data_IF_013557426665
#
_entry.id   IF_013557426665
#
_cell.length_a   1.000
_cell.length_b   1.000
_cell.length_c   1.000
_cell.angle_alpha   90.00
_cell.angle_beta   90.00
_cell.angle_gamma   90.00
#
_symmetry.space_group_name_H-M   'P 1'
#
loop_
_entity.id
_entity.type
_entity.pdbx_description
1 polymer ?
#
# COMPACT_ATOMS: atom_id res chain seq x y z
N UNK A 1 12.46 -5.10 -26.95
CA UNK A 1 13.85 -5.97 -26.82
C UNK A 1 13.28 -7.31 -25.67
N UNK A 2 13.51 -8.22 -27.12
CA UNK A 2 13.73 -9.26 -26.05
C UNK A 2 14.00 -9.77 -24.49
N UNK A 3 15.18 -9.19 -24.55
CA UNK A 3 15.81 -9.34 -23.48
C UNK A 3 15.07 -8.72 -22.22
N UNK A 4 14.40 -7.92 -22.33
CA UNK A 4 13.65 -6.86 -21.21
C UNK A 4 12.64 -7.66 -20.54
N UNK A 5 12.29 -7.33 -19.51
CA UNK A 5 11.34 -7.86 -18.51
C UNK A 5 10.46 -6.51 -17.79
N UNK A 6 9.21 -6.65 -17.34
CA UNK A 6 8.70 -5.43 -16.65
C UNK A 6 8.83 -6.50 -15.47
N UNK A 7 8.66 -5.64 -13.87
CA UNK A 7 8.75 -6.06 -12.50
C UNK A 7 7.07 -5.54 -12.14
N UNK A 8 6.04 -6.12 -12.13
CA UNK A 8 4.65 -5.64 -11.46
C UNK A 8 4.96 -5.85 -10.41
N UNK A 9 5.07 -4.56 -9.40
CA UNK A 9 4.60 -4.77 -7.36
C UNK A 9 3.64 -4.70 -7.37
N UNK A 10 2.79 -5.49 -6.94
CA UNK A 10 1.32 -5.25 -6.58
C UNK A 10 0.88 -5.89 -4.90
N UNK A 11 1.31 -4.71 -4.17
CA UNK A 11 1.21 -4.62 -2.65
C UNK A 11 -0.11 -4.76 -2.16
N UNK A 12 -1.15 -3.87 -2.33
CA UNK A 12 -2.48 -3.57 -2.09
C UNK A 12 -3.34 -3.26 -2.94
N UNK A 13 -3.38 -4.08 -3.92
CA UNK A 13 -4.73 -3.53 -5.37
C UNK A 13 -5.84 -4.14 -4.54
N UNK A 14 -5.92 -4.68 -4.04
CA UNK A 14 -7.32 -5.96 -2.73
C UNK A 14 -7.85 -4.89 -2.27
N UNK A 15 -7.66 -3.56 -1.86
CA UNK A 15 -8.11 -2.50 -1.21
C UNK A 15 -8.42 -1.58 -2.13
N UNK A 16 -9.07 -1.58 -2.55
CA UNK A 16 -9.93 -0.56 -3.66
C UNK A 16 -11.27 -0.17 -3.38
N UNK A 17 -11.61 1.01 -2.82
CA UNK A 17 -13.09 1.10 -2.40
C UNK A 17 -13.82 2.57 -3.46
N UNK A 18 -13.10 2.98 -4.67
CA UNK A 18 -14.05 3.30 -5.81
C UNK A 18 -13.44 3.05 -7.05
N UNK A 19 -14.30 3.04 -8.40
CA UNK A 19 -14.02 2.26 -9.87
C UNK A 19 -13.84 1.01 -9.50
N UNK A 20 -13.51 0.56 -10.92
CA UNK A 20 -13.80 -1.02 -11.21
C UNK A 20 -12.48 -1.64 -10.62
N UNK A 21 -12.52 -2.35 -10.40
CA UNK A 21 -10.75 -3.08 -10.13
C UNK A 21 -10.21 -2.71 -11.24
N UNK A 22 -8.35 -2.52 -11.00
CA UNK A 22 -7.53 -2.47 -11.98
C UNK A 22 -6.91 -3.87 -12.13
N UNK A 23 -7.23 -4.77 -13.27
CA UNK A 23 -6.23 -5.75 -13.70
C UNK A 23 -4.49 -5.36 -13.74
N UNK A 24 -4.02 -6.47 -13.03
CA UNK A 24 -2.80 -6.68 -13.12
C UNK A 24 -2.21 -6.90 -14.79
N UNK A 25 -0.79 -6.03 -15.00
CA UNK A 25 -0.53 -5.97 -16.19
C UNK A 25 0.12 -7.79 -17.14
N UNK A 26 -0.21 -8.38 -15.44
CA UNK A 26 0.52 -9.96 -15.90
C UNK A 26 -0.88 -10.45 -16.61
N UNK A 27 -2.23 -10.29 -16.10
CA UNK A 27 -3.20 -10.76 -16.90
C UNK A 27 -3.48 -10.21 -18.46
N UNK A 28 -2.87 -9.30 -18.92
CA UNK A 28 -2.76 -9.34 -20.62
C UNK A 28 -1.28 -9.25 -20.88
N UNK A 29 -0.30 -10.12 -20.09
CA UNK A 29 0.75 -9.68 -20.85
C UNK A 29 0.77 -11.60 -22.07
N UNK A 30 0.54 -11.43 -23.19
CA UNK A 30 0.79 -12.59 -24.15
C UNK A 30 1.66 -12.57 -24.21
N UNK A 31 2.92 -11.82 -24.15
CA UNK A 31 4.24 -11.85 -24.79
C UNK A 31 5.16 -12.43 -23.96
N UNK A 32 5.04 -13.21 -22.45
CA UNK A 32 5.51 -13.19 -21.35
C UNK A 32 6.77 -12.69 -20.93
N UNK A 33 6.10 -11.25 -20.55
CA UNK A 33 7.27 -9.79 -20.51
C UNK A 33 7.27 -9.23 -18.71
N UNK A 34 6.03 -9.89 -18.18
CA UNK A 34 5.72 -9.26 -17.12
C UNK A 34 6.05 -10.28 -15.99
N UNK A 35 7.03 -10.04 -14.69
CA UNK A 35 7.12 -10.87 -13.49
C UNK A 35 6.35 -10.00 -12.33
N UNK A 36 5.34 -10.91 -11.97
CA UNK A 36 3.92 -10.27 -11.19
C UNK A 36 4.94 -10.79 -10.10
N UNK A 37 4.89 -9.84 -9.05
CA UNK A 37 5.11 -9.81 -7.49
C UNK A 37 3.97 -9.21 -6.56
N UNK A 38 3.17 -10.46 -5.98
CA UNK A 38 2.50 -10.06 -4.39
C UNK A 38 2.85 -10.63 -3.27
N UNK A 39 1.79 -10.08 -1.90
CA UNK A 39 2.43 -10.08 -0.99
C UNK A 39 1.40 -10.41 0.17
N UNK A 40 1.21 -11.61 0.93
CA UNK A 40 0.52 -11.76 2.22
C UNK A 40 0.15 -10.96 2.91
N UNK A 41 1.37 -10.05 3.05
CA UNK A 41 1.68 -9.27 4.38
C UNK A 41 1.03 -7.57 4.34
N UNK A 42 0.21 -7.66 3.17
CA UNK A 42 -0.85 -6.54 3.30
C UNK A 42 -2.55 -7.08 3.69
N UNK A 43 -2.59 -8.14 2.65
CA UNK A 43 -3.65 -8.67 2.86
C UNK A 43 -4.34 -9.65 3.74
N UNK A 44 -3.59 -10.62 4.05
CA UNK A 44 -3.43 -11.34 5.25
C UNK A 44 -3.16 -10.47 6.61
N UNK A 45 -1.85 -10.40 6.88
CA UNK A 45 -1.22 -10.02 8.37
C UNK A 45 0.12 -9.27 7.98
N UNK A 46 0.61 -8.14 8.80
CA UNK A 46 2.12 -7.44 8.57
C UNK A 46 2.83 -8.65 8.98
N UNK A 47 2.43 -9.47 9.78
CA UNK A 47 3.72 -10.92 10.59
C UNK A 47 3.94 -11.96 9.63
N UNK A 48 3.12 -12.30 8.92
CA UNK A 48 3.14 -13.12 8.25
C UNK A 48 4.28 -13.46 7.31
N UNK A 49 5.06 -12.37 6.29
CA UNK A 49 5.81 -12.04 5.85
C UNK A 49 6.17 -12.79 4.84
N UNK A 50 5.14 -13.24 3.83
CA UNK A 50 5.21 -14.35 2.72
C UNK A 50 4.76 -13.73 1.46
N UNK A 51 5.66 -13.41 0.28
CA UNK A 51 5.34 -12.84 -0.61
C UNK A 51 5.24 -14.17 -1.68
N UNK A 52 5.25 -13.68 -3.30
CA UNK A 52 4.99 -14.77 -4.25
C UNK A 52 5.42 -13.90 -5.31
N UNK A 53 5.93 -14.64 -6.36
CA UNK A 53 6.17 -14.51 -7.24
C UNK A 53 5.43 -15.22 -8.60
N UNK A 54 4.67 -14.20 -9.87
CA UNK A 54 4.57 -15.34 -10.71
C UNK A 54 5.18 -14.88 -11.79
N UNK A 55 6.11 -15.94 -12.58
CA UNK A 55 6.80 -15.62 -13.28
C UNK A 55 6.65 -16.13 -15.11
N UNK A 56 6.78 -15.51 -15.91
CA UNK A 56 6.73 -15.69 -17.22
C UNK A 56 7.54 -17.37 -17.47
N UNK A 57 6.79 -18.09 -18.30
CA UNK A 57 6.71 -19.69 -18.57
C UNK A 57 8.59 -19.54 -19.02
N UNK A 58 8.95 -19.03 -19.82
CA UNK A 58 10.39 -18.70 -20.56
C UNK A 58 11.20 -18.11 -19.57
N UNK A 59 10.89 -17.90 -18.20
CA UNK A 59 11.91 -17.63 -17.04
C UNK A 59 12.16 -18.86 -16.21
N UNK A 60 10.92 -19.86 -16.36
CA UNK A 60 10.60 -21.11 -15.56
C UNK A 60 12.05 -22.20 -15.14
N UNK A 61 12.40 -21.71 -16.34
CA UNK A 61 13.90 -23.06 -16.89
C UNK A 61 14.81 -22.94 -16.12
N UNK A 62 15.22 -21.10 -16.25
CA UNK A 62 16.13 -20.88 -15.68
C UNK A 62 15.86 -20.70 -14.32
N UNK A 63 14.68 -20.65 -13.49
CA UNK A 63 14.47 -20.05 -12.42
C UNK A 63 14.85 -21.83 -11.54
N UNK A 64 14.22 -22.70 -12.19
CA UNK A 64 14.38 -24.05 -11.91
C UNK A 64 15.92 -24.67 -12.09
N UNK A 65 17.06 -24.50 -12.97
CA UNK A 65 18.56 -24.34 -12.65
C UNK A 65 18.94 -23.84 -12.03
N UNK A 66 18.78 -22.35 -11.54
CA UNK A 66 19.93 -21.59 -10.53
C UNK A 66 18.69 -21.39 -9.21
N UNK A 67 17.85 -21.35 -8.86
CA UNK A 67 16.74 -21.31 -7.74
C UNK A 67 16.81 -22.97 -6.84
N UNK A 68 17.15 -23.82 -7.38
CA UNK A 68 17.62 -25.16 -6.42
C UNK A 68 19.03 -25.08 -5.41
N UNK A 69 19.52 -23.82 -5.71
CA UNK A 69 20.67 -23.16 -5.00
C UNK A 69 19.95 -23.24 -3.56
N UNK A 70 19.08 -22.01 -3.74
CA UNK A 70 18.21 -22.02 -2.58
C UNK A 70 17.40 -22.33 -1.51
N UNK A 71 17.30 -22.15 -0.39
CA UNK A 71 16.55 -22.84 0.41
C UNK A 71 14.97 -21.90 0.02
N UNK A 72 13.87 -22.58 0.03
CA UNK A 72 12.54 -21.49 0.36
C UNK A 72 12.58 -21.11 2.25
N UNK A 73 12.31 -19.50 2.06
CA UNK A 73 12.37 -18.55 3.26
C UNK A 73 11.11 -18.81 3.85
N UNK A 74 10.30 -19.73 3.28
CA UNK A 74 8.97 -19.52 3.92
C UNK A 74 8.87 -20.87 4.33
N UNK A 75 8.88 -21.27 5.40
CA UNK A 75 8.34 -22.90 6.21
C UNK A 75 7.08 -23.59 5.30
N UNK A 76 7.14 -25.09 5.11
CA UNK A 76 6.25 -25.72 4.37
C UNK A 76 5.15 -25.85 5.33
N UNK A 77 4.82 -25.60 6.67
CA UNK A 77 3.64 -25.14 7.17
C UNK A 77 2.97 -24.04 6.99
N UNK A 78 3.96 -22.58 7.01
CA UNK A 78 3.35 -21.55 6.50
C UNK A 78 2.57 -21.61 4.82
N UNK A 79 3.41 -22.29 4.32
CA UNK A 79 2.85 -22.51 2.87
C UNK A 79 1.39 -23.45 3.08
N UNK A 80 1.03 -24.62 3.67
CA UNK A 80 0.26 -25.58 3.93
C UNK A 80 -0.92 -25.17 4.13
N UNK A 81 -0.75 -23.60 5.57
CA UNK A 81 -1.30 -22.96 6.12
C UNK A 81 -2.29 -22.15 5.03
N UNK A 82 -1.53 -21.36 4.50
CA UNK A 82 -2.05 -20.47 3.18
C UNK A 82 -2.62 -20.99 1.79
N UNK A 83 -2.07 -22.21 1.89
CA UNK A 83 -2.82 -22.88 0.58
C UNK A 83 -4.16 -23.19 1.07
N UNK A 84 -4.14 -23.61 2.49
CA UNK A 84 -5.98 -24.12 2.91
C UNK A 84 -6.65 -23.23 2.69
N UNK A 85 -6.17 -21.49 3.68
CA UNK A 85 -6.82 -20.40 3.64
C UNK A 85 -7.48 -19.64 2.20
N UNK A 86 -6.62 -20.08 1.30
CA UNK A 86 -6.74 -19.57 -0.20
C UNK A 86 -8.15 -20.96 -0.94
N UNK A 87 -7.94 -22.04 -0.46
CA UNK A 87 -8.71 -23.30 -0.83
C UNK A 87 -9.94 -23.21 -0.49
N UNK A 88 -9.94 -23.00 0.88
CA UNK A 88 -11.17 -22.92 1.34
C UNK A 88 -12.40 -21.81 1.55
N UNK A 89 -11.29 -21.08 0.81
CA UNK A 89 -12.47 -19.90 0.48
C UNK A 89 -12.41 -18.80 1.39
N UNK A 90 -11.19 -19.11 2.53
CA UNK A 90 -11.21 -18.11 4.45
C UNK A 90 -10.62 -16.50 3.73
N UNK A 91 -10.07 -16.65 2.96
CA UNK A 91 -9.00 -15.84 2.04
C UNK A 91 -9.76 -14.26 1.48
N UNK A 92 -10.77 -15.09 0.76
CA UNK A 92 -11.48 -14.10 -0.02
C UNK A 92 -13.07 -13.09 1.03
N UNK A 93 -13.00 -14.23 2.12
CA UNK A 93 -13.60 -13.65 3.26
C UNK A 93 -13.38 -13.03 3.85
N UNK A 94 -12.16 -12.72 4.36
CA UNK A 94 -11.00 -12.14 5.10
C UNK A 94 -11.14 -10.86 4.27
N UNK A 95 -10.43 -10.81 3.08
CA UNK A 95 -10.18 -9.69 2.27
C UNK A 95 -11.66 -8.54 1.96
N UNK A 96 -13.36 -9.51 2.29
CA UNK A 96 -14.24 -8.63 2.07
C UNK A 96 -14.48 -7.78 3.86
N UNK A 97 -14.37 -8.05 4.80
CA UNK A 97 -13.92 -7.82 5.72
C UNK A 97 -13.06 -7.02 6.14
N UNK A 98 -12.20 -7.09 5.39
CA UNK A 98 -10.85 -5.97 5.44
C UNK A 98 -11.25 -4.91 4.77
N UNK A 99 -11.72 -4.97 3.39
CA UNK A 99 -12.16 -3.66 3.18
C UNK A 99 -13.58 -3.35 3.40
N UNK A 100 -13.73 -3.79 4.25
CA UNK A 100 -15.43 -2.52 4.66
C UNK A 100 -14.67 -2.21 5.76
N UNK A 101 -13.53 -2.56 6.79
CA UNK A 101 -13.10 -2.11 7.68
C UNK A 101 -12.35 -0.46 7.39
N UNK A 102 -11.46 -1.45 6.10
CA UNK A 102 -10.78 0.04 5.69
C UNK A 102 -11.40 1.05 5.35
N UNK A 103 -12.42 0.74 4.16
CA UNK A 103 -13.15 1.74 3.52
C UNK A 103 -13.86 2.73 4.88
N UNK A 104 -14.51 2.24 5.84
CA UNK A 104 -14.94 3.04 7.03
C UNK A 104 -14.30 3.77 7.35
N UNK A 105 -13.10 3.46 7.78
CA UNK A 105 -11.42 4.14 8.64
C UNK A 105 -11.83 5.21 7.41
N UNK A 106 -11.16 4.75 6.10
CA UNK A 106 -11.19 5.87 5.21
C UNK A 106 -11.87 7.06 5.08
N UNK A 107 -13.69 6.43 5.11
CA UNK A 107 -14.35 7.81 5.19
C UNK A 107 -14.21 8.32 6.32
N UNK A 108 -14.30 8.20 7.47
CA UNK A 108 -14.02 8.47 8.36
C UNK A 108 -13.22 9.67 8.65
N UNK A 109 -11.77 9.59 7.99
CA UNK A 109 -10.43 10.48 8.17
C UNK A 109 -11.24 11.29 6.59
N UNK A 110 -11.78 10.61 5.47
CA UNK A 110 -11.98 12.15 4.92
C UNK A 110 -12.62 13.11 5.10
N UNK A 111 -13.42 12.56 6.14
CA UNK A 111 -14.64 13.12 6.79
C UNK A 111 -14.38 14.70 7.78
N UNK A 112 -13.28 14.37 8.31
CA UNK A 112 -12.60 15.12 9.45
C UNK A 112 -11.87 15.80 8.70
N UNK A 113 -11.03 15.28 7.13
CA UNK A 113 -10.02 16.35 6.57
C UNK A 113 -10.85 17.30 5.92
N UNK A 114 -11.86 17.33 5.45
CA UNK A 114 -12.61 18.29 4.60
C UNK A 114 -12.60 20.02 5.21
N UNK A 115 -12.39 19.97 6.61
CA UNK A 115 -12.14 21.40 7.07
C UNK A 115 -10.64 21.80 6.40
N UNK A 116 -9.87 20.85 5.83
CA UNK A 116 -8.80 21.24 5.29
C UNK A 116 -8.79 21.97 3.79
N UNK A 117 -9.91 21.69 3.33
CA UNK A 117 -10.46 22.58 1.71
C UNK A 117 -9.40 23.75 1.40
N UNK A 118 -9.36 23.85 0.82
CA UNK A 118 -8.71 25.44 -0.42
C UNK A 118 -6.55 25.30 0.80
N UNK A 119 -6.82 24.91 2.22
CA UNK A 119 -5.34 24.42 2.76
C UNK A 119 -4.70 23.49 2.01
N UNK A 120 -5.14 22.10 1.56
CA UNK A 120 -4.17 21.00 1.02
C UNK A 120 -5.74 20.39 -0.15
N UNK A 121 -4.66 19.85 -0.94
CA UNK A 121 -5.47 18.67 -2.13
C UNK A 121 -4.96 17.18 -1.34
N UNK A 122 -6.04 16.40 -1.64
CA UNK A 122 -5.73 15.05 -1.11
C UNK A 122 -6.13 14.60 -1.81
N UNK A 123 -5.05 13.41 -1.91
CA UNK A 123 -4.91 12.32 -3.52
C UNK A 123 -4.99 10.71 -2.45
N UNK A 124 -5.02 9.83 -3.23
CA UNK A 124 -5.16 8.04 -2.93
C UNK A 124 -6.40 7.54 -2.55
N UNK A 125 -7.34 8.61 -2.16
CA UNK A 125 -8.59 8.70 -2.25
C UNK A 125 -9.56 7.35 -2.55
N UNK A 126 -8.83 6.77 -3.24
CA UNK A 126 -9.61 5.69 -4.88
C UNK A 126 -9.14 4.15 -3.96
N UNK A 127 -7.89 4.20 -3.62
CA UNK A 127 -7.58 2.99 -2.96
C UNK A 127 -6.55 2.82 -2.21
N UNK A 128 -5.67 1.41 -1.38
CA UNK A 128 -4.90 1.62 -0.66
C UNK A 128 -5.30 1.51 0.83
N UNK A 129 -3.84 2.40 1.53
CA UNK A 129 -4.58 2.35 3.13
C UNK A 129 -4.03 3.28 3.74
N UNK A 130 -3.83 4.24 2.76
CA UNK A 130 -2.90 5.85 3.35
C UNK A 130 -3.45 6.61 2.23
N UNK A 131 -3.24 7.99 2.59
CA UNK A 131 -4.01 8.82 1.39
C UNK A 131 -2.17 10.01 1.44
N UNK A 132 -2.90 10.87 0.52
CA UNK A 132 -1.25 12.13 0.62
C UNK A 132 -1.75 13.15 0.30
N UNK A 133 -1.91 13.69 1.51
CA UNK A 133 -1.60 15.61 2.08
C UNK A 133 -0.85 16.51 1.38
N UNK A 134 -1.22 16.90 0.48
CA UNK A 134 -0.95 18.10 -1.19
C UNK A 134 -0.50 19.80 0.01
N UNK A 135 0.20 20.02 0.79
CA UNK A 135 -0.41 21.69 1.44
C UNK A 135 0.06 22.59 -0.24
N UNK A 136 -1.30 23.58 0.21
CA UNK A 136 -1.09 24.28 -0.72
C UNK A 136 -1.17 25.81 -0.65
N UNK A 137 -0.83 26.01 1.14
CA UNK A 137 -0.64 26.96 1.78
C UNK A 137 0.94 27.17 1.93
N UNK A 138 1.74 26.69 1.15
CA UNK A 138 3.26 26.95 1.36
C UNK A 138 4.09 26.23 2.52
N UNK A 139 3.24 25.52 3.32
CA UNK A 139 3.24 24.60 3.98
C UNK A 139 4.65 23.26 3.71
N UNK A 140 5.54 23.55 4.32
CA UNK A 140 6.61 22.12 3.74
C UNK A 140 6.83 20.78 4.64
N UNK A 141 6.72 19.51 4.28
CA UNK A 141 6.87 18.59 4.64
C UNK A 141 7.25 18.24 5.85
N UNK A 142 8.51 19.07 5.72
CA UNK A 142 9.34 19.47 7.44
C UNK A 142 8.50 19.80 8.51
N UNK A 143 7.64 21.02 8.14
CA UNK A 143 6.68 21.67 9.20
C UNK A 143 5.30 20.89 9.54
N UNK A 144 4.93 20.26 8.57
CA UNK A 144 3.79 19.76 8.84
C UNK A 144 4.26 18.34 9.58
N UNK A 145 5.35 17.60 9.83
CA UNK A 145 5.50 16.22 10.30
C UNK A 145 5.82 17.15 11.71
N UNK A 146 6.50 18.30 12.00
CA UNK A 146 7.01 18.32 12.93
C UNK A 146 5.58 19.17 14.21
N UNK A 147 4.90 19.78 13.37
CA UNK A 147 3.68 19.92 13.83
C UNK A 147 2.99 19.07 14.29
N UNK A 148 2.88 18.02 13.52
CA UNK A 148 2.19 16.54 14.07
C UNK A 148 2.69 16.04 15.16
N UNK A 149 3.85 15.94 15.11
CA UNK A 149 4.15 15.04 15.95
C UNK A 149 4.22 16.19 17.10
N UNK A 150 4.02 17.43 17.40
CA UNK A 150 3.76 17.91 19.04
C UNK A 150 2.63 17.50 19.38
N UNK A 151 1.53 16.86 18.57
CA UNK A 151 0.08 16.33 18.40
C UNK A 151 0.19 15.05 19.09
N UNK A 152 1.45 14.43 19.13
CA UNK A 152 1.65 12.90 19.14
C UNK A 152 1.19 12.34 18.20
N UNK A 153 1.08 13.09 16.88
CA UNK A 153 0.69 11.85 15.83
C UNK A 153 1.76 11.76 14.87
N UNK A 154 2.32 10.22 14.56
CA UNK A 154 3.29 10.15 13.70
C UNK A 154 2.79 10.34 12.10
N UNK A 155 3.40 11.21 11.53
CA UNK A 155 3.39 11.10 10.16
C UNK A 155 4.64 11.09 9.32
N UNK A 156 4.50 10.95 7.42
CA UNK A 156 5.57 10.60 7.20
C UNK A 156 5.63 11.70 6.07
N UNK A 157 6.79 12.45 6.08
CA UNK A 157 6.66 13.10 4.43
C UNK A 157 7.02 12.37 3.23
N UNK A 158 6.51 12.54 2.23
CA UNK A 158 6.56 11.95 1.00
C UNK A 158 8.43 11.59 0.06
N UNK A 159 8.89 13.02 0.87
CA UNK A 159 10.57 12.90 0.22
C UNK A 159 11.29 11.94 0.62
N UNK A 160 10.89 11.25 2.09
CA UNK A 160 11.35 10.04 2.62
C UNK A 160 11.42 8.83 1.77
N UNK A 161 10.62 8.54 0.72
CA UNK A 161 10.16 7.39 -0.27
C UNK A 161 11.19 7.53 -1.25
N UNK A 162 11.55 8.88 -1.50
CA UNK A 162 12.46 9.11 -2.84
C UNK A 162 13.76 8.69 -2.85
N UNK A 163 14.51 8.19 -3.81
CA UNK A 163 15.60 7.79 -3.96
C UNK A 163 16.35 8.82 -5.11
N UNK A 164 17.13 9.13 -5.08
CA UNK A 164 18.43 10.36 -5.60
C UNK A 164 18.34 11.57 -5.71
N UNK A 165 18.18 12.26 -6.73
CA UNK A 165 18.28 14.00 -6.59
C UNK A 165 16.83 13.98 -6.39
N UNK A 166 15.58 13.64 -6.22
CA UNK A 166 14.45 14.15 -6.09
C UNK A 166 14.16 13.77 -4.71
N UNK A 167 15.40 13.52 -3.79
CA UNK A 167 15.13 14.33 -2.03
C UNK A 167 15.23 15.45 -2.01
N UNK A 168 15.61 16.13 -3.23
CA UNK A 168 15.76 17.62 -2.80
C UNK A 168 14.40 18.16 -3.76
N UNK A 169 13.41 17.70 -3.87
CA UNK A 169 12.50 18.56 -3.96
C UNK A 169 11.53 18.76 -2.88
N UNK A 170 11.10 19.57 -2.33
CA UNK A 170 10.41 20.10 -0.98
C UNK A 170 9.13 19.64 -1.11
N UNK A 171 8.84 18.64 -1.88
CA UNK A 171 7.40 18.13 -1.36
C UNK A 171 6.77 18.73 -0.17
N UNK A 172 5.90 20.16 -0.46
CA UNK A 172 4.69 20.30 0.15
C UNK A 172 3.54 18.54 0.92
N UNK A 173 4.16 17.60 0.86
CA UNK A 173 3.05 16.39 0.80
C UNK A 173 3.83 15.37 2.17
N UNK A 174 2.38 15.36 3.08
CA UNK A 174 2.81 13.75 3.80
C UNK A 174 2.20 12.69 3.54
N UNK A 175 2.18 11.68 3.96
CA UNK A 175 1.45 10.11 4.13
C UNK A 175 0.83 10.33 5.31
N UNK A 176 -0.71 10.36 5.57
CA UNK A 176 -1.49 9.59 6.35
C UNK A 176 -1.82 8.02 5.86
N UNK A 177 -1.75 7.21 7.04
CA UNK A 177 -2.14 5.61 6.99
C UNK A 177 -3.11 5.70 8.17
N UNK A 178 -3.43 4.68 7.85
CA UNK A 178 -5.57 5.09 8.77
C UNK A 178 -5.27 3.22 9.01
N UNK A 179 -4.91 2.27 8.12
CA UNK A 179 -4.91 0.67 8.30
C UNK A 179 -5.29 0.37 10.24
N UNK A 180 -4.17 0.52 10.95
CA UNK A 180 -4.26 0.03 12.09
C UNK A 180 -4.93 0.76 13.20
N UNK A 181 -5.31 1.65 12.89
CA UNK A 181 -5.79 2.61 14.18
C UNK A 181 -7.68 2.39 13.74
N UNK A 182 -7.96 2.47 15.29
CA UNK A 182 -9.58 2.78 15.22
C UNK A 182 -10.68 4.07 14.88
N UNK A 183 -11.77 3.79 14.44
CA UNK A 183 -12.17 4.77 13.84
C UNK A 183 -12.42 6.08 15.04
N UNK A 184 -12.41 5.74 15.72
CA UNK A 184 -12.31 7.20 17.15
C UNK A 184 -10.88 8.07 17.24
N UNK A 185 -9.89 6.81 17.45
CA UNK A 185 -8.49 7.45 16.98
C UNK A 185 -8.10 8.30 15.82
N UNK A 186 -9.28 7.64 14.61
CA UNK A 186 -8.89 8.24 13.48
C UNK A 186 -9.55 9.77 13.46
N UNK A 187 -10.16 9.90 14.08
CA UNK A 187 -11.31 11.23 13.86
C UNK A 187 -10.55 11.97 14.81
N UNK A 188 -10.23 12.03 16.28
CA UNK A 188 -9.27 12.42 17.17
C UNK A 188 -7.93 12.92 16.45
N UNK A 189 -7.49 12.48 15.82
CA UNK A 189 -6.19 12.33 14.70
C UNK A 189 -6.26 13.67 14.06
N UNK A 190 -7.19 13.04 13.40
CA UNK A 190 -7.47 13.94 12.23
C UNK A 190 -8.15 15.69 12.35
N UNK A 191 -8.90 16.01 13.75
CA UNK A 191 -9.46 17.10 14.34
C UNK A 191 -8.01 17.42 15.05
N UNK A 192 -7.14 17.07 15.39
CA UNK A 192 -5.68 17.55 16.19
C UNK A 192 -5.25 18.01 14.80
N UNK A 193 -4.73 17.39 13.71
CA UNK A 193 -4.01 17.77 12.66
C UNK A 193 -5.08 18.66 11.88
N UNK A 194 -6.24 19.36 11.97
CA UNK A 194 -6.68 20.03 11.09
C UNK A 194 -6.54 21.34 12.18
N UNK A 195 -5.85 21.73 13.10
CA UNK A 195 -5.62 22.00 14.17
C UNK A 195 -4.41 23.06 13.59
N UNK A 196 -3.62 22.47 13.62
CA UNK A 196 -2.07 22.96 13.14
C UNK A 196 -1.47 22.63 11.83
N UNK A 197 -2.32 22.32 11.12
CA UNK A 197 -2.23 22.41 9.19
C UNK A 197 -2.65 23.33 8.87
#
# INVERSE_FOLDING_TARGET
DASRYIIEDDYDSEFRYKGKPIPALQGFDAGGKVIYLGTFSRSIAPSIRISYMVLPDQLMGVYRDKGQIFSSTVSRVDQLIISRFLSEGHYERHLNRMRAIYKSRHDVLLAHLQSLEGVCRISGENAGVHLLIHFQNGMTELRAVELAKREGIKVYGLSGCAIGPLRQVETGTVILGYATLGEEKIAQAAERLCRVW
#
